data_IF_841957399590
#
_entry.id   IF_841957399590
#
_cell.length_a   1.000
_cell.length_b   1.000
_cell.length_c   1.000
_cell.angle_alpha   90.00
_cell.angle_beta   90.00
_cell.angle_gamma   90.00
#
_symmetry.space_group_name_H-M   'P 1'
#
loop_
_entity.id
_entity.type
_entity.pdbx_description
1 polymer ?
#
# COMPACT_ATOMS: atom_id res chain seq x y z
N UNK A 1 32.30 12.97 17.92
CA UNK A 1 31.66 12.56 16.43
C UNK A 1 32.60 12.29 14.99
N UNK A 2 32.44 11.39 14.63
CA UNK A 2 33.53 11.31 13.76
C UNK A 2 32.97 11.93 11.93
N UNK A 3 33.74 12.46 11.12
CA UNK A 3 33.16 13.03 10.50
C UNK A 3 32.17 12.49 9.64
N UNK A 4 32.19 11.43 9.19
CA UNK A 4 31.35 10.81 8.56
C UNK A 4 30.09 10.57 9.17
N UNK A 5 29.63 11.00 10.09
CA UNK A 5 28.33 11.01 11.15
C UNK A 5 28.12 12.30 10.48
N UNK A 6 28.56 13.32 10.39
CA UNK A 6 28.30 14.45 10.22
C UNK A 6 28.18 14.32 8.30
N UNK A 7 28.39 13.54 7.54
CA UNK A 7 28.26 13.78 6.36
C UNK A 7 26.64 12.58 6.42
N UNK A 8 26.74 11.82 7.24
CA UNK A 8 25.43 10.96 7.10
C UNK A 8 24.28 12.04 7.55
N UNK A 9 23.99 12.66 8.16
CA UNK A 9 23.17 13.74 9.50
C UNK A 9 22.43 14.69 8.05
N UNK A 10 24.05 15.25 7.37
CA UNK A 10 23.47 16.20 6.26
C UNK A 10 22.80 15.84 5.29
N UNK A 11 23.06 14.33 4.73
CA UNK A 11 22.28 13.50 3.67
C UNK A 11 21.29 13.33 4.37
N UNK A 12 21.07 12.94 5.39
CA UNK A 12 20.01 12.48 5.97
C UNK A 12 18.65 13.84 5.73
N UNK A 13 19.28 14.99 5.97
CA UNK A 13 18.53 16.32 5.95
C UNK A 13 18.24 16.61 4.53
N UNK A 14 18.81 16.35 3.58
CA UNK A 14 18.79 16.06 1.99
C UNK A 14 17.69 15.62 1.61
N UNK A 15 17.55 14.57 2.60
CA UNK A 15 16.60 13.07 2.10
C UNK A 15 15.46 13.65 2.73
N UNK A 16 15.47 14.16 3.98
CA UNK A 16 14.02 15.00 4.80
C UNK A 16 14.03 16.05 3.58
N UNK A 17 14.56 17.19 3.52
CA UNK A 17 13.89 17.94 3.07
C UNK A 17 13.62 17.72 1.80
N UNK A 18 13.63 17.11 0.89
CA UNK A 18 13.02 16.79 -0.44
C UNK A 18 11.83 16.22 -0.22
N UNK A 19 11.73 15.31 0.73
CA UNK A 19 10.40 14.24 0.91
C UNK A 19 9.38 15.99 1.67
N UNK A 20 10.22 16.71 2.69
CA UNK A 20 9.24 17.70 2.72
C UNK A 20 8.62 18.38 1.65
N UNK A 21 9.66 18.75 0.74
CA UNK A 21 9.47 19.66 -0.33
C UNK A 21 8.44 18.81 -1.21
N UNK A 22 8.65 17.49 -1.10
CA UNK A 22 7.79 17.30 -1.90
C UNK A 22 6.57 16.35 -1.53
N UNK A 23 6.43 16.55 -0.12
CA UNK A 23 4.61 16.80 0.32
C UNK A 23 4.16 17.77 0.52
N UNK A 24 4.86 19.40 0.39
CA UNK A 24 4.37 20.28 0.08
C UNK A 24 3.72 20.71 -1.13
N UNK A 25 4.17 19.94 -2.55
CA UNK A 25 4.32 20.02 -3.90
C UNK A 25 3.01 19.31 -3.90
N UNK A 26 3.03 17.90 -3.54
CA UNK A 26 2.11 16.62 -3.39
C UNK A 26 1.92 16.32 -4.99
N UNK A 27 1.45 15.42 -5.48
CA UNK A 27 1.04 14.73 -6.22
C UNK A 27 2.80 14.56 -6.93
N UNK A 28 2.87 14.57 -8.37
CA UNK A 28 3.87 14.11 -8.97
C UNK A 28 5.39 15.07 -8.34
N UNK A 29 4.92 16.43 -7.90
CA UNK A 29 6.34 16.61 -7.22
C UNK A 29 6.62 16.59 -6.37
N UNK A 30 6.21 14.93 -5.39
CA UNK A 30 6.75 14.28 -4.81
C UNK A 30 8.13 13.54 -5.00
N UNK A 31 7.92 12.77 -6.43
CA UNK A 31 9.14 11.97 -7.18
C UNK A 31 9.74 13.06 -7.69
N UNK A 32 9.69 14.66 -8.16
CA UNK A 32 10.49 15.44 -9.05
C UNK A 32 11.21 15.93 -7.80
N UNK A 33 10.89 15.91 -6.47
CA UNK A 33 11.84 16.42 -5.50
C UNK A 33 12.62 15.24 -4.83
N UNK A 34 12.36 14.24 -5.10
CA UNK A 34 13.26 12.86 -4.51
C UNK A 34 14.40 12.64 -5.98
N UNK A 35 14.37 12.99 -7.07
CA UNK A 35 15.18 13.31 -8.25
C UNK A 35 16.17 14.47 -7.90
N UNK A 36 15.45 15.27 -7.12
CA UNK A 36 16.52 16.81 -6.92
C UNK A 36 17.03 16.14 -6.01
N UNK A 37 16.83 15.26 -4.67
CA UNK A 37 17.33 14.91 -3.98
C UNK A 37 18.79 14.00 -4.05
N UNK A 38 18.17 13.06 -5.10
CA UNK A 38 18.85 12.34 -5.77
C UNK A 38 20.31 12.86 -6.22
N UNK A 39 20.13 14.08 -7.00
CA UNK A 39 21.06 15.03 -8.12
C UNK A 39 21.97 15.80 -6.51
N UNK A 40 21.34 16.11 -5.19
CA UNK A 40 22.26 16.40 -4.17
C UNK A 40 23.03 15.58 -4.00
N UNK A 41 22.72 14.34 -3.54
CA UNK A 41 23.36 13.28 -3.23
C UNK A 41 24.80 12.90 -4.26
N UNK A 42 24.58 12.49 -5.33
CA UNK A 42 25.24 12.34 -6.43
C UNK A 42 26.23 13.64 -6.86
N UNK A 43 25.76 15.09 -7.11
CA UNK A 43 26.68 15.57 -7.46
C UNK A 43 27.18 16.93 -6.59
N UNK A 44 27.00 16.76 -5.28
CA UNK A 44 26.87 17.74 -4.36
C UNK A 44 28.21 16.86 -3.26
N UNK A 45 27.20 16.13 -2.66
CA UNK A 45 27.95 14.90 -1.59
C UNK A 45 28.79 13.79 -2.61
N UNK A 46 28.81 13.49 -4.20
CA UNK A 46 29.70 12.54 -4.53
C UNK A 46 29.36 11.04 -4.49
N UNK A 47 27.66 10.85 -4.20
CA UNK A 47 27.54 9.58 -3.60
C UNK A 47 27.69 8.92 -4.66
N UNK A 48 27.95 7.47 -4.79
CA UNK A 48 26.93 6.67 -5.98
C UNK A 48 25.82 6.58 -6.22
N UNK A 49 25.03 6.45 -7.28
CA UNK A 49 23.62 5.96 -7.33
C UNK A 49 23.72 4.80 -6.81
N UNK A 50 22.32 5.10 -6.24
CA UNK A 50 21.46 3.41 -5.49
C UNK A 50 20.73 3.00 -7.26
N UNK A 51 20.36 1.79 -6.65
CA UNK A 51 19.44 1.27 -7.49
C UNK A 51 18.17 1.89 -7.91
N UNK A 52 17.74 2.43 -9.17
CA UNK A 52 16.53 3.17 -9.63
C UNK A 52 15.55 1.73 -9.79
N UNK A 53 14.15 2.06 -9.25
CA UNK A 53 13.19 1.25 -8.82
C UNK A 53 12.42 0.55 -10.58
N UNK A 54 13.09 0.54 -11.13
CA UNK A 54 12.63 0.69 -12.78
C UNK A 54 11.27 -0.71 -12.92
N UNK A 55 11.70 -1.43 -12.28
CA UNK A 55 11.24 -2.79 -12.71
C UNK A 55 9.45 -2.55 -12.33
N UNK A 56 9.62 -2.04 -10.54
CA UNK A 56 8.69 -1.44 -9.87
C UNK A 56 7.84 -0.58 -10.48
N UNK A 57 8.22 0.42 -11.12
CA UNK A 57 7.79 1.29 -12.29
C UNK A 57 7.21 0.73 -13.19
N UNK A 58 7.77 -0.41 -14.08
CA UNK A 58 7.00 -0.55 -14.77
C UNK A 58 5.89 -1.88 -14.56
N UNK A 59 5.96 -2.38 -14.04
CA UNK A 59 4.72 -3.08 -13.21
C UNK A 59 3.60 -2.29 -12.97
N UNK A 60 4.07 -1.12 -12.22
CA UNK A 60 2.80 0.24 -11.62
C UNK A 60 1.91 0.62 -13.67
N UNK A 61 3.09 1.06 -14.29
CA UNK A 61 2.25 1.76 -15.57
C UNK A 61 1.59 0.19 -16.13
N UNK A 62 2.17 -0.97 -16.15
CA UNK A 62 1.29 -2.10 -16.38
C UNK A 62 -0.13 -2.35 -15.93
N UNK A 63 0.15 -2.44 -14.99
CA UNK A 63 -1.06 -2.30 -13.66
C UNK A 63 -2.41 -1.23 -13.62
N UNK A 64 -1.69 -0.15 -13.97
CA UNK A 64 -2.72 1.20 -13.72
C UNK A 64 -3.11 0.63 -15.35
N UNK A 65 -3.09 0.34 -16.27
CA UNK A 65 -2.75 0.66 -17.43
C UNK A 65 -4.31 -0.64 -17.93
N UNK A 66 -4.06 -1.63 -17.33
CA UNK A 66 -5.34 -2.69 -17.33
C UNK A 66 -6.27 -1.95 -16.34
N UNK A 67 -5.88 -2.02 -15.03
CA UNK A 67 -7.07 -1.38 -14.05
C UNK A 67 -7.74 0.27 -14.94
N UNK A 68 -7.50 0.92 -15.85
CA UNK A 68 -7.57 2.18 -16.19
C UNK A 68 -8.51 1.56 -17.70
N UNK A 69 -8.34 0.63 -18.24
CA UNK A 69 -8.82 0.15 -19.21
C UNK A 69 -9.95 -1.01 -18.60
N UNK A 70 -9.73 -1.08 -17.40
CA UNK A 70 -11.53 -1.62 -16.74
C UNK A 70 -12.18 -0.58 -16.35
N UNK A 71 -11.73 0.18 -16.07
CA UNK A 71 -12.49 1.39 -15.76
C UNK A 71 -13.07 2.14 -16.71
N UNK A 72 -12.66 2.33 -17.38
CA UNK A 72 -13.44 2.61 -18.92
C UNK A 72 -14.78 2.12 -19.48
N UNK A 73 -13.87 0.65 -19.32
CA UNK A 73 -15.55 -0.54 -19.42
C UNK A 73 -16.53 -0.28 -18.40
N UNK A 74 -16.02 0.23 -17.23
CA UNK A 74 -17.62 0.43 -15.99
C UNK A 74 -17.07 -0.40 -15.04
N UNK A 75 -16.11 -1.52 -15.25
CA UNK A 75 -15.75 -2.52 -14.37
C UNK A 75 -15.36 -2.35 -12.83
N UNK A 76 -14.83 -1.19 -12.90
CA UNK A 76 -14.65 -0.71 -11.19
C UNK A 76 -16.44 -0.16 -10.61
N UNK A 77 -17.01 0.43 -11.58
CA UNK A 77 -18.28 1.01 -10.87
C UNK A 77 -19.25 -0.53 -10.52
N UNK A 78 -19.06 -1.26 -11.65
CA UNK A 78 -19.58 -3.35 -11.44
C UNK A 78 -19.16 -3.62 -9.65
N UNK A 79 -17.89 -3.39 -9.64
CA UNK A 79 -17.10 -3.85 -8.67
C UNK A 79 -17.90 -3.39 -7.30
N UNK A 80 -17.70 -1.85 -7.17
CA UNK A 80 -18.62 -1.03 -6.37
C UNK A 80 -20.15 -1.45 -5.89
N UNK A 81 -20.55 -1.45 -6.95
CA UNK A 81 -22.32 -1.91 -6.87
C UNK A 81 -22.04 -3.65 -6.11
N UNK A 82 -21.10 -4.45 -6.30
CA UNK A 82 -20.89 -5.71 -5.52
C UNK A 82 -20.68 -5.30 -3.82
N UNK A 83 -19.88 -4.80 -3.80
CA UNK A 83 -19.24 -3.88 -2.52
C UNK A 83 -20.40 -3.25 -1.75
N UNK A 84 -21.26 -2.32 -2.40
CA UNK A 84 -22.81 -2.30 -1.44
C UNK A 84 -23.80 -2.64 -1.65
N UNK A 85 -23.82 -4.14 -2.97
CA UNK A 85 -24.73 -4.78 -2.11
C UNK A 85 -24.19 -5.86 -1.08
N UNK A 86 -23.36 -5.72 -0.84
CA UNK A 86 -22.42 -6.85 0.26
C UNK A 86 -22.75 -6.01 1.94
N UNK A 87 -22.18 -4.71 1.72
CA UNK A 87 -22.38 -3.91 2.76
C UNK A 87 -23.50 -3.28 3.05
N UNK A 88 -24.40 -3.01 2.47
CA UNK A 88 -25.80 -2.88 2.43
C UNK A 88 -26.97 -4.28 3.29
N UNK A 89 -26.32 -5.72 3.31
CA UNK A 89 -26.60 -6.57 3.57
C UNK A 89 -26.90 -7.12 5.05
N UNK A 90 -25.91 -6.92 5.44
CA UNK A 90 -26.05 -6.42 7.28
C UNK A 90 -25.02 -4.99 7.56
N UNK A 91 -26.00 -4.09 7.73
CA UNK A 91 -25.46 -2.32 7.33
C UNK A 91 -25.05 -2.18 8.99
N UNK A 92 -25.38 -2.82 9.98
CA UNK A 92 -25.25 -2.94 11.33
C UNK A 92 -23.45 -3.12 11.27
N UNK A 93 -23.18 -3.76 10.63
CA UNK A 93 -21.79 -4.45 10.51
C UNK A 93 -20.80 -3.78 9.44
N UNK A 94 -21.09 -2.70 9.00
CA UNK A 94 -20.39 -1.73 8.34
C UNK A 94 -19.24 -1.28 8.49
N UNK A 95 -18.41 -1.58 9.96
CA UNK A 95 -16.88 -1.30 10.51
C UNK A 95 -16.40 -2.54 10.45
N UNK A 96 -16.82 -3.64 9.97
CA UNK A 96 -15.90 -4.41 9.49
C UNK A 96 -16.22 -5.37 8.14
N UNK A 97 -17.38 -4.91 7.46
CA UNK A 97 -17.26 -4.90 6.04
C UNK A 97 -16.75 -4.16 5.17
N UNK A 98 -16.85 -2.87 5.35
CA UNK A 98 -16.29 -1.89 4.27
C UNK A 98 -14.55 -2.15 4.47
N UNK A 99 -13.54 -2.09 5.90
CA UNK A 99 -13.12 -2.53 5.68
C UNK A 99 -12.42 -3.78 4.76
N UNK A 100 -13.05 -5.08 5.20
CA UNK A 100 -13.09 -6.13 4.06
C UNK A 100 -12.82 -6.03 2.99
N UNK A 101 -14.10 -5.37 2.66
CA UNK A 101 -14.14 -4.91 1.16
C UNK A 101 -13.12 -4.02 0.72
N UNK A 102 -13.03 -3.22 0.95
CA UNK A 102 -11.38 -2.34 0.77
C UNK A 102 -10.23 -3.03 0.45
N UNK A 103 -10.14 -3.91 1.85
CA UNK A 103 -8.64 -5.01 1.49
C UNK A 103 -8.53 -5.96 0.21
N UNK A 104 -10.01 -6.76 0.09
CA UNK A 104 -9.97 -7.39 -1.26
C UNK A 104 -10.28 -6.68 -2.29
N UNK A 105 -10.91 -5.78 -2.22
CA UNK A 105 -10.36 -4.87 -3.75
C UNK A 105 -9.19 -4.28 -3.91
N UNK A 106 -8.48 -3.87 -3.05
CA UNK A 106 -6.99 -3.40 -2.86
C UNK A 106 -5.77 -4.62 -3.00
N UNK A 107 -6.35 -5.78 -2.89
CA UNK A 107 -5.62 -7.02 -3.04
C UNK A 107 -5.53 -7.25 -4.85
N UNK A 108 -6.74 -7.19 -5.09
CA UNK A 108 -7.18 -7.62 -6.30
C UNK A 108 -6.52 -7.05 -7.22
N UNK A 109 -6.54 -5.42 -6.96
CA UNK A 109 -6.15 -4.66 -8.05
C UNK A 109 -4.91 -4.07 -7.64
N UNK A 110 -3.56 -4.26 -7.17
CA UNK A 110 -2.75 -3.86 -6.70
C UNK A 110 -2.33 -2.53 -6.03
N UNK A 111 -3.45 -1.94 -5.58
CA UNK A 111 -3.48 -0.15 -5.50
C UNK A 111 -4.49 0.13 -4.54
N UNK A 112 -4.08 1.07 -3.71
CA UNK A 112 -5.00 1.28 -2.61
C UNK A 112 -6.18 2.51 -3.25
N UNK A 113 -5.66 3.35 -4.32
CA UNK A 113 -7.14 3.94 -4.56
C UNK A 113 -7.90 3.43 -5.24
N UNK A 114 -8.13 2.34 -5.35
CA UNK A 114 -9.71 1.64 -6.02
C UNK A 114 -10.68 1.34 -4.56
N UNK A 115 -10.25 1.81 -3.46
CA UNK A 115 -11.11 1.95 -2.42
C UNK A 115 -11.76 3.31 -2.38
N UNK A 116 -11.32 4.60 -3.01
CA UNK A 116 -12.50 5.76 -3.15
C UNK A 116 -13.63 5.40 -4.05
N UNK A 117 -14.20 4.75 -4.81
CA UNK A 117 -15.25 4.90 -4.92
C UNK A 117 -16.05 3.67 -3.94
N UNK A 118 -15.29 3.16 -3.06
CA UNK A 118 -16.75 2.57 -1.93
C UNK A 118 -17.03 3.79 -0.67
N UNK A 119 -16.09 5.06 -0.80
CA UNK A 119 -15.80 5.66 0.30
C UNK A 119 -17.97 6.63 0.32
N UNK A 120 -18.35 6.52 -0.50
CA UNK A 120 -19.72 7.06 -0.57
C UNK A 120 -20.55 6.04 -0.05
N UNK A 121 -20.28 4.95 -0.71
CA UNK A 121 -20.72 3.68 0.39
C UNK A 121 -20.83 3.58 1.34
N UNK A 122 -19.61 4.05 2.09
CA UNK A 122 -19.30 3.36 3.52
C UNK A 122 -19.83 4.43 4.02
N UNK A 123 -19.76 5.80 3.79
CA UNK A 123 -20.29 6.99 4.84
C UNK A 123 -22.00 7.00 4.19
N UNK A 124 -22.50 6.30 3.50
CA UNK A 124 -24.46 6.57 3.07
C UNK A 124 -24.59 5.56 4.53
N UNK A 125 -24.34 4.30 4.40
CA UNK A 125 -24.32 2.85 5.03
C UNK A 125 -24.25 3.39 6.36
N UNK A 126 -23.21 3.98 6.70
CA UNK A 126 -23.06 4.72 8.35
C UNK A 126 -23.35 5.44 8.43
N UNK A 127 -23.97 6.76 7.76
CA UNK A 127 -24.93 7.53 8.48
C UNK A 127 -26.17 6.88 8.55
N UNK A 128 -26.79 6.37 8.04
CA UNK A 128 -28.07 5.89 7.61
C UNK A 128 -28.10 4.78 8.81
N UNK A 129 -27.04 4.03 9.20
CA UNK A 129 -27.21 2.98 10.64
C UNK A 129 -26.98 4.19 11.85
N UNK A 130 -26.48 5.57 11.90
CA UNK A 130 -26.33 6.30 12.93
C UNK A 130 -24.81 5.82 13.21
N UNK A 131 -24.30 4.99 12.66
CA UNK A 131 -22.97 4.65 13.02
C UNK A 131 -22.12 5.82 12.62
N UNK A 132 -21.18 6.15 13.61
CA UNK A 132 -19.99 7.24 13.12
C UNK A 132 -19.05 6.72 12.46
N UNK A 133 -19.28 8.30 10.77
CA UNK A 133 -18.58 7.06 10.00
C UNK A 133 -17.21 6.94 9.62
N UNK A 134 -16.23 8.07 10.85
CA UNK A 134 -14.73 7.78 10.55
C UNK A 134 -14.72 6.55 11.25
N UNK A 135 -15.68 5.54 12.36
CA UNK A 135 -15.32 4.14 12.59
C UNK A 135 -14.99 3.31 11.42
N UNK A 136 -15.43 3.58 10.17
CA UNK A 136 -15.96 2.57 8.84
C UNK A 136 -14.65 3.26 8.00
N UNK A 137 -14.80 4.27 7.65
CA UNK A 137 -13.92 5.00 7.06
C UNK A 137 -12.30 5.07 7.16
N UNK A 138 -12.27 5.35 8.41
CA UNK A 138 -10.57 5.06 8.40
C UNK A 138 -9.93 3.68 8.65
N UNK A 139 -10.63 2.75 9.47
CA UNK A 139 -9.89 1.08 9.12
C UNK A 139 -10.08 1.00 7.83
N UNK A 140 -11.18 1.29 6.74
CA UNK A 140 -11.39 1.44 5.18
C UNK A 140 -10.38 1.48 4.81
N UNK A 141 -9.80 2.78 4.94
CA UNK A 141 -8.53 3.63 4.45
C UNK A 141 -7.52 2.80 4.65
N UNK A 142 -7.26 2.50 6.13
CA UNK A 142 -5.73 1.96 6.50
C UNK A 142 -6.21 0.63 6.01
N UNK A 143 -7.07 -0.08 5.22
CA UNK A 143 -7.47 -1.42 4.93
C UNK A 143 -6.77 -1.57 3.17
N UNK A 144 -7.20 -0.71 2.67
CA UNK A 144 -6.93 -0.41 1.61
C UNK A 144 -5.46 -0.61 1.20
N UNK A 145 -4.58 0.03 2.38
CA UNK A 145 -3.12 0.47 2.36
C UNK A 145 -2.45 -0.98 2.59
N UNK A 146 -3.24 -1.69 3.49
CA UNK A 146 -2.66 -3.08 3.96
C UNK A 146 -2.88 -4.47 2.84
N UNK A 147 -3.90 -3.74 2.18
CA UNK A 147 -4.05 -4.70 0.98
C UNK A 147 -2.86 -4.72 -0.28
N UNK A 148 -2.13 -3.51 0.02
CA UNK A 148 -1.20 -3.57 -1.05
C UNK A 148 -0.17 -4.61 -0.66
N UNK A 149 0.10 -4.52 0.62
CA UNK A 149 1.07 -5.72 0.92
C UNK A 149 0.91 -6.75 0.98
N UNK A 150 -0.77 -7.47 0.95
CA UNK A 150 -1.12 -8.36 0.28
C UNK A 150 -1.58 -8.83 -0.64
N UNK A 151 -1.26 -8.27 -1.74
CA UNK A 151 -1.49 -8.37 -3.33
C UNK A 151 -0.27 -8.89 -3.77
N UNK A 152 -0.17 -9.65 -4.73
CA UNK A 152 0.26 -10.18 -6.02
C UNK A 152 0.94 -9.70 -6.66
N UNK A 153 0.06 -8.63 -6.62
CA UNK A 153 0.41 -7.76 -8.24
C UNK A 153 0.72 -6.34 -7.80
N UNK A 154 1.37 -6.07 -6.27
CA UNK A 154 1.51 -4.57 -6.12
C UNK A 154 3.16 -4.74 -6.18
N UNK A 155 3.56 -3.68 -6.39
CA UNK A 155 4.75 -3.01 -6.31
C UNK A 155 5.62 -3.68 -4.99
N UNK A 156 4.75 -3.18 -4.14
CA UNK A 156 5.65 -3.28 -2.40
C UNK A 156 6.31 -5.08 -2.44
N UNK A 157 4.76 -6.00 -2.54
CA UNK A 157 4.67 -7.28 -2.55
C UNK A 157 5.91 -7.96 -3.36
N UNK A 158 5.87 -7.34 -4.80
CA UNK A 158 6.78 -7.55 -5.56
C UNK A 158 8.31 -7.24 -5.33
N UNK A 159 8.82 -6.15 -4.47
CA UNK A 159 9.86 -5.65 -3.94
C UNK A 159 10.69 -6.43 -2.49
N UNK A 160 9.55 -7.60 -2.22
CA UNK A 160 9.72 -8.29 -0.89
C UNK A 160 9.99 -9.33 -1.37
N UNK A 161 8.95 -10.33 -2.38
CA UNK A 161 9.73 -11.40 -2.66
C UNK A 161 11.05 -11.52 -3.55
N UNK A 162 11.80 -10.26 -4.55
CA UNK A 162 12.68 -9.99 -4.96
C UNK A 162 13.42 -10.42 -4.10
N UNK A 163 13.96 -9.09 -3.01
CA UNK A 163 14.57 -9.63 -2.03
C UNK A 163 14.89 -10.96 -1.26
N UNK A 164 13.76 -11.63 -0.94
CA UNK A 164 13.72 -12.79 -0.46
C UNK A 164 13.90 -13.88 -1.13
N UNK A 165 13.96 -14.26 -2.14
CA UNK A 165 13.59 -14.93 -3.09
C UNK A 165 15.16 -15.94 -3.21
N UNK A 166 16.63 -15.56 -3.17
CA UNK A 166 17.75 -15.90 -2.38
C UNK A 166 17.78 -17.14 -1.53
N UNK A 167 16.58 -16.16 -0.19
CA UNK A 167 16.79 -17.00 0.97
C UNK A 167 15.34 -17.93 0.85
N UNK A 168 15.33 -18.31 -0.21
CA UNK A 168 14.25 -19.29 -0.44
C UNK A 168 12.61 -19.01 0.00
N UNK A 169 12.32 -17.43 0.46
CA UNK A 169 10.91 -16.88 0.46
C UNK A 169 10.46 -16.37 -0.84
N UNK A 170 9.35 -17.40 -0.85
CA UNK A 170 8.72 -17.08 -2.49
C UNK A 170 7.29 -16.26 -2.31
N UNK A 171 6.50 -15.99 -3.47
CA UNK A 171 5.44 -15.31 -3.16
C UNK A 171 4.25 -16.04 -2.24
N UNK A 172 4.63 -17.38 -2.15
CA UNK A 172 3.38 -18.55 -1.50
C UNK A 172 3.71 -18.45 -0.16
N UNK A 173 5.27 -18.30 0.33
CA UNK A 173 5.39 -18.28 1.81
C UNK A 173 5.24 -16.80 2.40
N UNK A 174 5.19 -16.05 1.41
CA UNK A 174 5.26 -14.30 2.12
C UNK A 174 3.90 -14.47 2.32
N UNK A 175 2.58 -14.72 1.24
CA UNK A 175 0.93 -14.65 1.73
C UNK A 175 0.56 -15.29 2.52
N UNK A 176 1.62 -16.56 2.70
CA UNK A 176 0.80 -17.24 3.87
C UNK A 176 0.84 -16.81 5.41
N UNK A 177 2.23 -16.00 5.57
CA UNK A 177 2.13 -15.08 6.67
C UNK A 177 1.61 -13.69 6.64
N UNK A 178 1.26 -13.03 6.10
CA UNK A 178 0.87 -11.77 5.39
C UNK A 178 -0.51 -12.07 6.03
N UNK A 179 -1.20 -12.58 4.74
CA UNK A 179 -2.77 -12.96 4.43
C UNK A 179 -3.52 -13.28 6.67
N UNK A 180 -2.93 -14.05 7.16
CA UNK A 180 -3.42 -14.52 8.42
C UNK A 180 -3.17 -12.99 9.39
N UNK A 181 -2.01 -12.61 9.22
CA UNK A 181 -1.84 -11.54 10.23
C UNK A 181 -2.54 -10.47 9.76
N UNK A 182 -2.58 -10.23 8.74
CA UNK A 182 -3.20 -8.70 8.11
C UNK A 182 -5.01 -9.18 7.99
N UNK A 183 -5.44 -9.90 7.90
CA UNK A 183 -6.60 -10.12 8.16
C UNK A 183 -7.10 -10.03 9.92
N UNK A 184 -5.95 -10.89 10.91
CA UNK A 184 -6.49 -10.66 12.31
C UNK A 184 -6.03 -9.18 12.90
N UNK A 185 -5.53 -8.44 11.82
CA UNK A 185 -5.24 -6.61 12.42
C UNK A 185 -6.50 -6.08 12.02
N UNK A 186 -6.29 -6.22 11.22
CA UNK A 186 -7.70 -5.48 10.83
C UNK A 186 -9.12 -5.44 11.46
N UNK A 187 -9.28 -6.70 11.54
CA UNK A 187 -10.63 -7.27 12.48
C UNK A 187 -10.07 -6.83 13.86
N UNK A 188 -9.49 -6.65 14.44
CA UNK A 188 -8.61 -6.22 15.95
C UNK A 188 -8.99 -4.58 15.84
N UNK A 189 -8.19 -3.64 15.10
CA UNK A 189 -8.62 -2.77 14.68
C UNK A 189 -10.15 -2.00 14.87
N UNK A 190 -10.77 -2.79 13.56
CA UNK A 190 -12.14 -2.79 13.70
C UNK A 190 -12.91 -2.84 14.66
N UNK A 191 -12.69 -4.32 15.34
CA UNK A 191 -12.99 -3.89 16.77
C UNK A 191 -12.84 -3.06 18.31
N UNK A 192 -11.62 -2.20 18.07
CA UNK A 192 -11.76 -1.25 18.96
C UNK A 192 -12.56 -0.09 17.94
N UNK A 193 -12.04 -0.07 16.85
CA UNK A 193 -13.08 1.28 16.15
C UNK A 193 -14.42 1.19 16.09
N UNK A 194 -15.09 0.58 17.01
CA UNK A 194 -16.67 0.41 16.95
C UNK A 194 -17.02 1.25 18.29
N UNK A 195 -16.12 1.66 18.98
CA UNK A 195 -16.21 2.30 20.36
C UNK A 195 -15.49 3.36 20.03
N UNK A 196 -14.96 3.70 19.43
CA UNK A 196 -14.12 4.98 18.92
C UNK A 196 -14.81 6.36 18.99
N UNK A 197 -14.94 7.03 19.60
CA UNK A 197 -15.27 8.41 19.58
C UNK A 197 -16.46 8.46 20.11
N UNK A 198 -17.45 9.42 20.08
CA UNK A 198 -18.84 9.61 20.70
C UNK A 198 -19.49 8.70 19.50
N UNK A 199 -21.01 8.60 19.77
CA UNK A 199 -22.28 7.96 18.78
C UNK A 199 -22.22 9.47 17.93
N UNK A 200 -22.54 8.99 16.69
CA UNK A 200 -22.42 10.49 15.89
C UNK A 200 -23.85 11.45 16.52
N UNK A 201 -25.09 11.08 16.96
CA UNK A 201 -25.88 11.18 17.59
C UNK A 201 -25.51 12.47 18.63
N UNK A 202 -24.37 12.42 19.25
CA UNK A 202 -23.67 12.81 20.41
C UNK A 202 -22.91 13.92 19.82
N UNK A 203 -22.40 13.86 19.05
CA UNK A 203 -21.25 14.27 18.29
C UNK A 203 -21.23 16.17 18.12
N UNK A 204 -20.94 16.72 19.09
CA UNK A 204 -21.10 17.96 18.32
C UNK A 204 -20.74 19.26 17.13
N UNK A 205 -19.54 18.45 16.52
CA UNK A 205 -19.12 18.76 15.17
C UNK A 205 -20.63 18.39 13.93
N UNK A 206 -21.03 17.09 14.04
CA UNK A 206 -21.95 16.65 13.91
C UNK A 206 -23.45 17.48 13.66
N UNK A 207 -23.96 17.45 14.83
CA UNK A 207 -25.18 18.37 15.31
C UNK A 207 -24.90 19.50 14.97
N UNK A 208 -23.68 20.81 15.20
CA UNK A 208 -23.35 21.78 14.51
C UNK A 208 -23.71 21.61 13.08
N UNK A 209 -23.44 21.21 12.36
CA UNK A 209 -23.43 21.10 10.81
C UNK A 209 -25.00 20.85 10.23
N UNK A 210 -25.28 19.50 10.99
CA UNK A 210 -26.93 19.12 10.42
C UNK A 210 -27.27 20.07 11.29
N UNK A 211 -27.48 21.39 12.11
CA UNK A 211 -28.39 22.83 12.60
C UNK A 211 -28.02 24.07 11.35
N UNK A 212 -26.74 23.65 10.70
CA UNK A 212 -26.55 24.71 9.75
C UNK A 212 -26.54 24.21 8.73
N UNK A 213 -27.41 23.22 8.38
CA UNK A 213 -27.97 22.40 6.82
C UNK A 213 -26.66 22.25 6.05
N UNK A 214 -25.51 21.74 6.30
CA UNK A 214 -24.16 21.41 5.81
C UNK A 214 -24.66 19.97 5.29
N UNK A 215 -25.41 19.08 6.07
CA UNK A 215 -25.31 17.66 5.44
C UNK A 215 -26.20 17.65 4.68
N UNK A 216 -26.01 16.91 3.39
CA UNK A 216 -27.32 16.51 2.86
C UNK A 216 -27.41 14.82 3.54
N UNK A 217 -28.55 14.34 3.66
CA UNK A 217 -28.87 12.99 4.42
C UNK A 217 -28.85 12.35 2.40
N UNK A 218 -28.07 11.29 2.78
CA UNK A 218 -28.09 10.03 1.79
C UNK A 218 -29.10 9.51 1.57
N UNK A 219 -29.25 9.87 -0.19
CA UNK A 219 -30.60 9.30 -0.81
C UNK A 219 -30.71 7.53 -0.69
N UNK A 220 -31.75 6.92 -0.21
CA UNK A 220 -31.56 5.92 0.01
C UNK A 220 -31.11 5.03 -1.06
N UNK A 221 -31.21 5.58 -2.89
CA UNK A 221 -31.21 4.52 -3.53
C UNK A 221 -30.06 5.33 -4.93
N UNK A 222 -29.25 6.56 -4.68
CA UNK A 222 -28.60 6.99 -5.63
C UNK A 222 -27.42 6.12 -6.05
N UNK A 223 -27.08 5.00 -5.56
CA UNK A 223 -26.06 4.13 -6.11
C UNK A 223 -26.47 2.78 -7.20
N UNK A 224 -28.20 2.86 -7.88
CA UNK A 224 -28.42 2.16 -8.89
C UNK A 224 -28.12 2.83 -10.39
N UNK A 225 -26.45 3.34 -10.60
CA UNK A 225 -26.62 3.44 -11.84
C UNK A 225 -26.54 2.39 -13.01
N UNK A 226 -27.03 2.49 -14.12
CA UNK A 226 -26.99 1.52 -14.66
C UNK A 226 -26.01 1.10 -15.45
N UNK A 227 -25.19 -0.30 -15.06
CA UNK A 227 -23.73 -0.50 -15.54
C UNK A 227 -23.79 -0.47 -17.13
N UNK A 228 -22.88 -0.23 -17.55
CA UNK A 228 -22.62 -0.63 -19.21
C UNK A 228 -22.89 -2.49 -18.79
N UNK A 229 -23.12 -3.14 -20.30
CA UNK A 229 -22.71 -4.47 -20.27
C UNK A 229 -21.61 -4.99 -20.21
N UNK A 230 -20.23 -4.20 -20.19
CA UNK A 230 -19.38 -4.62 -20.46
C UNK A 230 -18.55 -4.83 -19.12
N UNK A 231 -19.46 -4.12 -18.28
CA UNK A 231 -18.67 -3.37 -16.89
C UNK A 231 -18.29 -5.28 -15.89
N UNK A 232 -19.12 -6.02 -15.87
CA UNK A 232 -19.13 -7.24 -15.24
C UNK A 232 -17.89 -8.06 -16.20
N UNK A 233 -17.94 -8.43 -17.90
CA UNK A 233 -16.62 -8.75 -18.28
C UNK A 233 -15.64 -8.21 -17.89
N UNK A 234 -15.35 -7.04 -17.84
CA UNK A 234 -14.33 -6.49 -18.00
C UNK A 234 -13.35 -6.79 -16.60
N UNK A 235 -14.16 -6.39 -15.66
CA UNK A 235 -14.00 -6.98 -14.30
C UNK A 235 -13.36 -8.40 -14.14
N UNK A 236 -14.18 -9.29 -14.28
CA UNK A 236 -14.12 -10.80 -14.69
C UNK A 236 -12.47 -10.78 -15.01
N UNK A 237 -12.38 -10.19 -16.27
CA UNK A 237 -11.33 -10.49 -17.23
C UNK A 237 -10.15 -9.75 -16.72
N UNK A 238 -10.00 -8.88 -15.75
CA UNK A 238 -8.91 -8.75 -14.40
C UNK A 238 -8.82 -8.92 -13.77
N UNK A 239 -9.90 -9.28 -13.09
CA UNK A 239 -9.45 -10.71 -11.72
C UNK A 239 -9.10 -11.99 -12.56
N UNK A 240 -9.69 -12.35 -13.45
CA UNK A 240 -9.06 -13.77 -13.72
C UNK A 240 -7.58 -13.01 -14.31
N UNK A 241 -6.75 -11.95 -14.88
CA UNK A 241 -5.57 -12.15 -14.37
C UNK A 241 -4.94 -12.31 -13.35
N UNK A 242 -5.65 -11.39 -12.24
CA UNK A 242 -5.08 -11.63 -11.08
C UNK A 242 -5.23 -13.09 -10.54
N UNK A 243 -5.88 -14.04 -10.37
CA UNK A 243 -6.01 -15.44 -10.33
C UNK A 243 -5.05 -16.05 -11.19
N UNK A 244 -4.27 -15.98 -12.33
CA UNK A 244 -3.54 -16.13 -12.86
C UNK A 244 -1.49 -15.62 -12.72
N UNK A 245 -1.52 -14.63 -11.90
CA UNK A 245 -0.57 -13.87 -11.49
C UNK A 245 -0.56 -14.87 -9.87
N UNK A 246 -1.90 -14.99 -9.30
CA UNK A 246 -1.37 -15.99 -7.82
C UNK A 246 -0.83 -16.99 -8.42
N UNK A 247 -1.42 -17.58 -9.35
CA UNK A 247 -0.90 -19.23 -9.56
C UNK A 247 0.02 -18.98 -9.98
N UNK A 248 0.99 -18.34 -10.74
CA UNK A 248 2.03 -18.70 -11.51
C UNK A 248 3.21 -18.12 -10.09
N UNK A 249 2.62 -17.16 -9.39
CA UNK A 249 3.20 -16.77 -8.08
C UNK A 249 3.39 -17.65 -6.79
N UNK A 250 2.31 -18.88 -6.96
CA UNK A 250 2.16 -19.86 -6.12
C UNK A 250 3.13 -21.30 -6.22
N UNK A 251 2.96 -21.25 -7.50
CA UNK A 251 3.20 -22.01 -8.11
C UNK A 251 4.26 -22.25 -9.30
N UNK A 252 5.80 -21.96 -8.60
CA UNK A 252 7.05 -21.68 -9.01
C UNK A 252 7.35 -22.73 -10.68
N UNK A 253 6.59 -24.16 -10.47
CA UNK A 253 6.55 -25.09 -11.66
C UNK A 253 6.30 -24.75 -12.78
N UNK A 254 5.23 -24.01 -12.75
CA UNK A 254 3.93 -23.23 -13.84
C UNK A 254 4.98 -21.91 -14.76
N UNK A 255 5.59 -21.80 -13.75
CA UNK A 255 6.67 -20.41 -13.99
C UNK A 255 7.52 -20.92 -15.99
N UNK A 256 7.49 -20.34 -16.87
CA UNK A 256 8.61 -20.99 -17.88
C UNK A 256 9.95 -20.97 -17.21
N UNK A 257 10.50 -21.78 -18.16
CA UNK A 257 12.25 -21.99 -17.95
C UNK A 257 12.38 -21.35 -18.87
N UNK A 258 13.37 -19.85 -18.19
CA UNK A 258 13.87 -19.23 -19.72
C UNK A 258 15.46 -19.35 -19.72
N UNK A 259 16.43 -20.40 -19.47
CA UNK A 259 17.60 -20.67 -19.22
C UNK A 259 18.00 -21.51 -18.29
N UNK A 260 19.80 -22.12 -18.26
CA UNK A 260 20.01 -22.81 -16.45
C UNK A 260 21.02 -21.75 -16.18
N UNK A 261 21.21 -22.05 -15.07
CA UNK A 261 22.22 -21.34 -14.47
C UNK A 261 23.66 -22.10 -14.11
N UNK A 262 24.80 -21.51 -13.89
CA UNK A 262 25.81 -22.25 -13.48
C UNK A 262 25.91 -23.68 -12.89
N UNK A 263 25.20 -24.18 -12.02
CA UNK A 263 24.80 -24.96 -11.34
C UNK A 263 24.03 -26.13 -12.37
N UNK A 264 23.53 -25.71 -13.64
CA UNK A 264 22.25 -26.55 -14.48
C UNK A 264 21.41 -26.52 -13.62
N UNK A 265 20.56 -26.22 -13.03
CA UNK A 265 19.60 -25.98 -12.93
C UNK A 265 18.19 -24.71 -13.25
N UNK A 266 17.47 -25.04 -13.77
CA UNK A 266 16.45 -24.34 -14.34
C UNK A 266 15.99 -23.12 -13.86
N UNK A 267 16.78 -21.83 -14.89
CA UNK A 267 16.31 -20.58 -14.64
C UNK A 267 14.90 -20.24 -15.03
N UNK A 268 13.52 -19.91 -14.24
CA UNK A 268 12.19 -19.91 -14.48
C UNK A 268 12.32 -18.13 -14.14
N UNK A 269 11.35 -17.51 -15.00
CA UNK A 269 10.44 -16.63 -15.61
C UNK A 269 10.21 -15.42 -14.17
N UNK A 270 10.80 -14.59 -13.50
CA UNK A 270 10.70 -13.48 -12.84
C UNK A 270 8.52 -13.45 -12.62
N UNK A 271 8.01 -13.20 -11.35
CA UNK A 271 7.08 -12.97 -11.02
C UNK A 271 6.73 -11.59 -11.81
N UNK A 272 8.02 -10.58 -11.18
CA UNK A 272 7.74 -9.22 -12.16
C UNK A 272 7.34 -9.45 -13.45
N UNK A 273 8.26 -10.14 -14.25
CA UNK A 273 8.00 -10.12 -15.91
C UNK A 273 6.28 -10.57 -16.11
N UNK A 274 5.87 -11.47 -15.18
CA UNK A 274 4.80 -12.39 -15.52
C UNK A 274 3.53 -11.34 -15.16
N UNK A 275 3.66 -10.80 -14.28
CA UNK A 275 3.11 -9.69 -13.53
C UNK A 275 2.94 -8.57 -15.36
N UNK A 276 3.81 -7.88 -15.71
CA UNK A 276 3.60 -6.68 -16.43
C UNK A 276 2.95 -7.92 -17.68
N UNK A 277 3.33 -9.00 -18.52
CA UNK A 277 2.69 -9.68 -19.50
C UNK A 277 1.50 -9.75 -19.38
N UNK A 278 1.40 -10.32 -18.33
CA UNK A 278 -0.51 -10.83 -18.14
C UNK A 278 -1.09 -9.83 -17.66
N UNK A 279 -0.91 -8.52 -17.39
CA UNK A 279 -1.46 -7.32 -16.95
C UNK A 279 -2.00 -6.61 -18.50
N UNK A 280 -0.76 -6.69 -19.29
CA UNK A 280 -0.83 -6.40 -20.21
C UNK A 280 -1.47 -7.30 -21.54
N UNK A 281 -1.72 -8.42 -21.38
CA UNK A 281 -2.47 -9.44 -22.34
C UNK A 281 -4.20 -8.79 -21.46
N UNK A 282 -4.27 -8.38 -20.27
CA UNK A 282 -5.24 -8.50 -19.88
C UNK A 282 -6.19 -7.04 -20.16
N UNK A 283 -5.58 -6.24 -20.50
CA UNK A 283 -5.54 -4.49 -21.22
C UNK A 283 -6.53 -4.60 -22.45
N UNK A 284 -5.23 -5.63 -23.48
CA UNK A 284 -5.59 -6.27 -24.61
C UNK A 284 -7.01 -6.83 -24.45
N UNK A 285 -7.68 -8.20 -23.84
CA UNK A 285 -8.89 -8.65 -24.05
C UNK A 285 -9.77 -7.72 -23.32
N UNK A 286 -9.62 -6.55 -22.46
CA UNK A 286 -11.02 -5.65 -22.43
C UNK A 286 -11.06 -4.46 -23.31
N UNK A 287 -9.67 -3.84 -24.30
CA UNK A 287 -9.78 -3.80 -25.25
C UNK A 287 -11.15 -4.26 -26.48
N UNK A 288 -10.29 -5.19 -26.40
CA UNK A 288 -11.27 -6.08 -27.73
C UNK A 288 -12.49 -6.33 -27.25
N UNK A 289 -12.88 -6.90 -26.30
CA UNK A 289 -13.92 -7.48 -26.03
C UNK A 289 -15.20 -6.49 -25.34
N UNK A 290 -14.64 -5.75 -24.69
CA UNK A 290 -15.50 -4.53 -23.71
C UNK A 290 -15.16 -3.07 -24.81
N UNK A 291 -14.56 -3.30 -26.03
CA UNK A 291 -14.82 -2.19 -27.18
C UNK A 291 -14.34 -0.89 -26.38
N UNK A 292 -13.52 -0.88 -25.96
CA UNK A 292 -12.79 0.23 -24.81
C UNK A 292 -12.28 1.54 -26.22
N UNK A 293 -12.25 2.68 -25.92
CA UNK A 293 -11.22 3.25 -26.74
C UNK A 293 -10.39 3.49 -26.04
N UNK A 294 -8.66 3.41 -26.66
CA UNK A 294 -7.57 4.12 -26.21
C UNK A 294 -7.62 5.39 -25.82
N UNK A 295 -8.16 6.42 -26.26
CA UNK A 295 -8.06 7.47 -26.08
C UNK A 295 -8.85 7.92 -24.60
N UNK A 296 -9.88 6.90 -24.15
CA UNK A 296 -10.34 6.64 -22.83
C UNK A 296 -9.38 6.68 -21.95
N UNK A 297 -8.76 5.58 -22.03
CA UNK A 297 -8.10 5.24 -20.56
C UNK A 297 -7.65 6.10 -19.66
N UNK A 298 -6.13 6.78 -20.51
CA UNK A 298 -5.39 8.19 -19.96
C UNK A 298 -6.22 8.80 -18.90
N UNK A 299 -8.13 9.06 -19.37
CA UNK A 299 -8.56 10.21 -18.82
C UNK A 299 -9.33 9.43 -17.77
N UNK A 300 -9.25 7.83 -17.33
CA UNK A 300 -10.07 7.84 -16.22
C UNK A 300 -8.69 8.08 -15.07
N UNK A 301 -9.70 8.00 -13.97
CA UNK A 301 -9.19 8.96 -12.37
C UNK A 301 -8.09 8.11 -11.84
N UNK A 302 -7.93 6.51 -12.24
CA UNK A 302 -6.71 5.62 -11.68
C UNK A 302 -5.54 5.60 -12.83
N UNK A 303 -5.29 6.18 -13.98
CA UNK A 303 -4.60 6.26 -14.72
C UNK A 303 -3.40 7.39 -14.12
N UNK A 304 -4.02 8.90 -14.03
CA UNK A 304 -2.92 10.16 -13.65
C UNK A 304 -2.58 9.88 -11.92
N UNK A 305 -3.53 9.19 -11.06
CA UNK A 305 -3.22 8.40 -9.94
C UNK A 305 -2.06 7.82 -9.71
N UNK A 306 -2.20 6.72 -10.98
CA UNK A 306 -0.82 5.61 -10.96
C UNK A 306 -0.28 6.58 -11.34
N UNK A 307 0.16 6.94 -12.70
CA UNK A 307 1.30 7.55 -12.92
C UNK A 307 1.89 8.57 -12.24
N UNK A 308 1.14 9.60 -10.97
CA UNK A 308 1.42 10.67 -9.98
C UNK A 308 2.62 9.04 -9.03
N UNK A 309 1.74 7.94 -8.57
CA UNK A 309 2.72 7.12 -7.72
C UNK A 309 3.68 6.19 -8.26
N UNK A 310 3.99 6.10 -9.57
CA UNK A 310 4.66 5.48 -10.27
C UNK A 310 6.28 6.53 -10.18
N UNK A 311 5.35 7.82 -10.54
CA UNK A 311 6.98 9.06 -10.77
C UNK A 311 7.29 9.10 -9.09
N UNK A 312 6.69 9.11 -8.09
CA UNK A 312 6.78 9.46 -6.76
C UNK A 312 7.67 8.47 -6.62
N UNK A 313 7.05 6.85 -6.88
CA UNK A 313 8.27 5.46 -6.78
C UNK A 313 9.61 5.95 -7.08
N UNK A 314 9.48 6.11 -8.51
CA UNK A 314 11.03 6.18 -9.10
C UNK A 314 11.91 7.70 -8.64
N UNK A 315 11.23 8.75 -8.09
CA UNK A 315 12.06 9.54 -7.02
C UNK A 315 12.42 9.45 -5.67
N UNK A 316 11.63 9.11 -4.69
CA UNK A 316 11.70 9.41 -3.58
C UNK A 316 12.37 7.52 -3.16
N UNK A 317 11.75 6.43 -3.93
CA UNK A 317 12.77 5.23 -3.85
C UNK A 317 14.01 5.12 -4.02
N UNK A 318 14.26 5.98 -5.54
CA UNK A 318 15.81 6.29 -5.80
C UNK A 318 16.46 6.97 -4.78
N UNK A 319 16.23 8.07 -4.46
CA UNK A 319 16.68 8.59 -3.19
C UNK A 319 17.12 7.83 -2.07
N UNK A 320 15.77 7.25 -1.34
CA UNK A 320 16.18 6.55 -0.36
C UNK A 320 17.32 5.87 -0.40
N UNK A 321 17.08 4.98 -1.82
CA UNK A 321 17.91 3.59 -2.02
C UNK A 321 19.30 4.50 -1.88
N UNK A 322 19.51 5.79 -2.67
CA UNK A 322 20.85 6.08 -3.25
C UNK A 322 21.46 6.24 -1.62
N UNK A 323 20.70 7.04 -0.76
CA UNK A 323 21.31 7.21 0.94
C UNK A 323 21.72 6.32 1.40
N UNK A 324 20.78 5.11 1.43
CA UNK A 324 21.26 3.50 2.31
C UNK A 324 22.26 3.37 1.95
N UNK A 325 22.51 3.44 0.29
CA UNK A 325 23.59 2.29 -0.29
C UNK A 325 24.88 3.33 0.19
N UNK A 326 24.93 4.87 -0.06
CA UNK A 326 25.89 5.12 0.77
C UNK A 326 26.31 5.76 2.21
N UNK A 327 25.62 5.02 3.06
CA UNK A 327 25.88 5.04 4.33
C UNK A 327 25.11 3.55 4.60
N UNK A 328 25.33 2.73 3.80
CA UNK A 328 25.13 0.77 3.84
C UNK A 328 26.23 0.31 5.62
N UNK A 329 27.29 0.77 5.24
CA UNK A 329 28.44 0.26 6.38
C UNK A 329 28.07 0.84 7.91
N UNK A 330 27.47 2.51 7.85
CA UNK A 330 27.36 3.09 9.13
C UNK A 330 26.08 3.07 9.95
N UNK A 331 25.11 2.22 8.62
CA UNK A 331 23.94 1.87 9.39
C UNK A 331 23.76 0.63 9.99
N UNK A 332 24.77 -0.07 9.18
CA UNK A 332 24.81 -1.94 9.37
C UNK A 332 25.54 -1.82 10.75
N UNK A 333 26.46 -0.85 10.84
CA UNK A 333 27.38 -1.23 12.14
C UNK A 333 26.93 -0.52 13.18
N UNK A 334 25.98 0.77 13.16
CA UNK A 334 25.19 0.81 14.51
C UNK A 334 23.87 0.48 14.64
N UNK A 335 23.22 -0.74 13.96
CA UNK A 335 22.49 -1.67 14.20
C UNK A 335 22.97 -2.92 14.30
N UNK A 336 24.17 -3.16 14.18
CA UNK A 336 24.88 -4.40 14.09
C UNK A 336 25.34 -3.99 15.67
N UNK A 337 26.13 -3.42 16.00
CA UNK A 337 26.20 -3.14 17.23
C UNK A 337 25.23 -3.14 18.61
N UNK A 338 24.10 -2.65 18.05
CA UNK A 338 23.05 -2.99 18.96
C UNK A 338 22.41 -3.95 19.56
N UNK A 339 22.63 -4.75 18.26
CA UNK A 339 22.06 -6.35 18.24
C UNK A 339 23.23 -7.48 18.46
N UNK A 340 24.77 -7.35 18.26
CA UNK A 340 25.60 -7.80 19.01
C UNK A 340 25.85 -8.37 20.35
N UNK A 341 24.87 -7.29 20.90
CA UNK A 341 25.05 -7.20 22.52
C UNK A 341 23.52 -7.90 22.99
N UNK A 342 22.44 -8.01 21.93
CA UNK A 342 21.14 -8.03 22.47
C UNK A 342 20.28 -8.89 22.07
N UNK A 343 19.23 -9.18 22.91
CA UNK A 343 18.76 -10.85 22.27
C UNK A 343 17.98 -10.88 20.90
N UNK A 344 17.87 -11.58 19.80
CA UNK A 344 17.30 -11.78 19.13
C UNK A 344 15.99 -11.02 18.86
N UNK A 345 14.99 -11.23 19.51
CA UNK A 345 14.19 -10.00 20.10
C UNK A 345 14.52 -8.46 19.72
N UNK A 346 14.98 -8.52 20.33
CA UNK A 346 15.85 -6.37 20.31
C UNK A 346 16.03 -6.29 19.01
N UNK A 347 16.56 -7.15 18.13
CA UNK A 347 17.15 -7.09 16.99
C UNK A 347 15.90 -6.79 15.76
N UNK A 348 15.15 -7.43 15.98
CA UNK A 348 13.66 -7.79 15.38
C UNK A 348 12.82 -6.45 15.49
N UNK A 349 12.78 -6.18 16.72
CA UNK A 349 11.95 -5.24 16.93
C UNK A 349 12.42 -3.63 16.75
N UNK A 350 13.88 -3.34 16.77
CA UNK A 350 14.83 -2.27 15.97
C UNK A 350 14.33 -2.32 13.92
N UNK A 351 14.43 -3.31 14.02
CA UNK A 351 14.58 -3.95 12.06
C UNK A 351 12.65 -3.19 11.97
N UNK A 352 11.98 -3.63 12.92
CA UNK A 352 10.08 -2.78 12.73
C UNK A 352 10.52 -1.40 13.14
N UNK A 353 11.09 -1.29 13.94
CA UNK A 353 11.13 0.26 13.97
C UNK A 353 11.78 1.16 12.67
N UNK A 354 12.77 0.73 12.42
CA UNK A 354 13.63 1.54 10.94
C UNK A 354 12.65 1.24 10.27
N UNK A 355 12.20 0.10 9.61
CA UNK A 355 11.36 -0.27 8.47
C UNK A 355 10.24 1.19 8.80
N UNK A 356 9.22 1.02 10.33
CA UNK A 356 8.22 1.50 10.29
C UNK A 356 8.79 3.12 9.99
N UNK A 357 9.96 3.70 10.09
CA UNK A 357 10.32 5.12 10.58
C UNK A 357 10.88 5.42 8.83
N UNK A 358 11.55 4.51 7.99
CA UNK A 358 11.51 5.15 6.81
C UNK A 358 10.35 4.74 5.69
N UNK A 359 9.57 3.79 6.39
CA UNK A 359 8.03 3.71 5.44
C UNK A 359 7.46 5.14 5.66
N UNK A 360 7.21 6.09 7.09
CA UNK A 360 6.86 6.42 7.27
C UNK A 360 7.48 8.41 6.70
N UNK A 361 8.67 7.86 6.65
CA UNK A 361 9.48 9.45 5.80
C UNK A 361 9.12 8.72 3.97
N UNK A 362 9.74 7.89 3.55
CA UNK A 362 9.38 7.56 2.34
C UNK A 362 7.78 7.82 1.75
N UNK A 363 6.57 7.32 2.85
CA UNK A 363 5.54 7.11 2.05
C UNK A 363 4.90 6.43 1.46
N UNK A 364 6.13 5.40 1.50
CA UNK A 364 5.97 4.27 0.07
C UNK A 364 6.48 2.60 0.88
N UNK A 365 5.65 2.04 0.49
CA UNK A 365 5.53 0.36 1.31
C UNK A 365 6.91 -0.34 0.33
N UNK A 366 6.98 -0.09 -0.93
CA UNK A 366 7.77 -0.69 -1.47
C UNK A 366 9.24 -0.11 -1.59
N UNK A 367 8.85 1.35 -1.46
CA UNK A 367 11.12 1.95 -1.33
C UNK A 367 10.80 1.55 0.17
N UNK A 368 10.35 1.63 1.62
CA UNK A 368 11.20 1.28 2.59
C UNK A 368 11.23 -0.06 2.60
N UNK A 369 10.86 -1.07 2.01
CA UNK A 369 11.02 -2.48 1.70
C UNK A 369 12.10 -2.81 1.25
N UNK A 370 12.80 -2.21 0.18
CA UNK A 370 14.06 -1.74 -0.47
C UNK A 370 14.95 -1.71 0.00
N UNK A 371 14.99 -0.64 0.52
CA UNK A 371 15.77 -0.10 1.76
C UNK A 371 16.26 -0.50 2.88
N UNK A 372 14.95 -1.48 3.46
CA UNK A 372 15.44 -1.60 5.41
C UNK A 372 15.51 -3.04 4.82
N UNK A 373 15.20 -3.38 4.35
CA UNK A 373 15.23 -5.35 4.27
C UNK A 373 16.35 -6.05 3.91
N UNK A 374 17.22 -5.37 2.90
CA UNK A 374 18.55 -5.72 2.50
C UNK A 374 19.44 -5.54 3.70
N UNK A 375 18.81 -4.53 4.87
CA UNK A 375 20.03 -4.10 5.97
C UNK A 375 19.31 -5.41 6.94
N UNK A 376 18.86 -6.01 7.11
CA UNK A 376 17.94 -7.27 7.70
C UNK A 376 18.54 -8.24 7.67
N UNK A 377 18.58 -8.61 6.08
CA UNK A 377 19.84 -9.54 5.96
C UNK A 377 20.96 -9.72 5.85
N UNK A 378 21.34 -8.36 5.95
CA UNK A 378 23.06 -8.29 5.95
C UNK A 378 23.53 -8.58 8.16
N UNK A 379 22.45 -8.02 8.37
CA UNK A 379 22.55 -8.49 9.98
C UNK A 379 22.54 -9.73 10.59
N UNK A 380 21.98 -10.76 9.51
CA UNK A 380 21.62 -12.08 9.74
C UNK A 380 19.86 -12.90 10.31
N UNK A 381 19.32 -11.73 9.96
CA UNK A 381 18.04 -11.79 10.42
C UNK A 381 17.14 -12.74 9.54
N UNK A 382 16.29 -13.88 10.30
CA UNK A 382 15.72 -14.92 9.23
C UNK A 382 14.86 -14.44 8.38
N UNK A 383 15.16 -14.62 6.47
CA UNK A 383 13.98 -14.13 6.08
C UNK A 383 12.46 -13.97 6.57
N UNK A 384 12.09 -15.49 6.88
CA UNK A 384 10.33 -15.37 7.20
C UNK A 384 10.65 -14.58 8.39
N UNK A 385 11.10 -13.92 9.15
CA UNK A 385 11.19 -13.63 10.21
C UNK A 385 11.04 -11.66 9.74
N UNK A 386 11.78 -11.59 8.56
CA UNK A 386 11.46 -10.38 7.76
C UNK A 386 10.12 -9.89 7.51
N UNK A 387 9.66 -11.11 6.85
CA UNK A 387 8.12 -11.27 6.76
C UNK A 387 7.14 -10.78 7.72
N UNK A 388 7.74 -11.73 9.18
CA UNK A 388 6.44 -11.22 9.91
C UNK A 388 6.34 -9.77 10.88
N UNK A 389 7.97 -9.17 10.71
CA UNK A 389 8.14 -8.00 11.17
C UNK A 389 7.54 -6.95 9.78
N UNK A 390 7.10 -7.61 8.40
CA UNK A 390 6.58 -6.54 7.40
C UNK A 390 5.73 -5.41 7.19
N UNK A 391 4.69 -5.92 8.26
CA UNK A 391 3.41 -5.07 8.56
C UNK A 391 3.72 -3.31 9.03
N UNK A 392 5.04 -3.63 9.63
CA UNK A 392 5.86 -2.41 9.40
C UNK A 392 5.97 -0.67 8.80
N UNK A 393 5.92 -1.60 7.79
CA UNK A 393 5.91 -1.26 6.53
C UNK A 393 4.66 -0.44 6.17
N UNK A 394 3.63 -0.48 7.68
CA UNK A 394 2.30 0.71 6.90
C UNK A 394 2.64 1.83 8.11
N UNK A 395 3.79 2.03 8.37
CA UNK A 395 4.50 3.20 8.68
C UNK A 395 4.20 4.61 7.79
N UNK A 396 3.72 3.91 6.54
CA UNK A 396 3.28 5.25 5.57
C UNK A 396 2.05 6.05 5.97
N UNK A 397 1.38 5.25 6.98
CA UNK A 397 -0.04 5.86 7.28
C UNK A 397 -0.14 6.64 8.81
N UNK A 398 1.47 7.43 9.31
CA UNK A 398 1.83 8.31 10.14
C UNK A 398 1.47 8.93 9.98
N UNK A 399 2.24 9.58 8.96
CA UNK A 399 1.99 10.91 8.55
C UNK A 399 0.68 11.06 7.59
N UNK A 400 -0.23 12.50 7.88
CA UNK A 400 -1.31 12.81 7.37
C UNK A 400 -1.06 13.47 5.40
N UNK A 401 -0.17 12.66 5.32
CA UNK A 401 0.31 13.07 3.53
C UNK A 401 -0.18 11.48 2.38
N UNK A 402 -0.71 11.17 2.87
CA UNK A 402 -1.59 9.55 2.20
C UNK A 402 -2.52 10.33 1.24
N UNK A 403 -2.94 10.43 -0.07
CA UNK A 403 -4.15 10.91 -0.77
C UNK A 403 -5.15 10.23 -0.15
N UNK A 404 -4.99 8.54 0.33
CA UNK A 404 -6.30 8.02 0.85
C UNK A 404 -7.21 8.53 2.31
N UNK A 405 -5.73 9.01 2.76
CA UNK A 405 -6.63 9.81 4.01
C UNK A 405 -7.13 11.09 3.58
N UNK A 406 -6.58 12.01 3.27
CA UNK A 406 -7.15 13.17 2.21
C UNK A 406 -8.44 12.98 2.08
N UNK A 407 -8.65 11.92 0.95
CA UNK A 407 -9.45 11.73 0.33
C UNK A 407 -10.60 11.34 1.34
N UNK A 408 -10.63 10.50 2.28
CA UNK A 408 -11.41 9.41 3.12
C UNK A 408 -12.04 10.95 4.09
N UNK A 409 -11.13 11.85 4.48
CA UNK A 409 -11.94 12.87 4.79
C UNK A 409 -12.40 14.29 4.16
N UNK A 410 -12.26 14.44 3.13
CA UNK A 410 -13.55 15.25 2.21
C UNK A 410 -14.43 14.66 2.09
N UNK A 411 -14.54 13.21 2.02
CA UNK A 411 -15.97 12.75 1.41
C UNK A 411 -16.77 13.05 2.79
N UNK A 412 -16.39 12.81 3.84
CA UNK A 412 -16.82 12.81 5.64
C UNK A 412 -17.72 14.09 5.95
N UNK A 413 -19.20 14.30 5.34
CA UNK A 413 -19.76 15.66 5.19
C UNK A 413 -19.93 15.72 6.84
N UNK A 414 -19.81 14.32 7.30
CA UNK A 414 -20.32 14.66 9.04
C UNK A 414 -19.31 15.38 10.47
N UNK A 415 -18.32 15.49 9.34
CA UNK A 415 -16.96 16.10 10.36
C UNK A 415 -16.37 15.31 11.02
N UNK A 416 -16.75 13.69 11.25
CA UNK A 416 -15.93 12.86 12.47
C UNK A 416 -14.60 12.87 12.03
N UNK A 417 -14.33 12.46 10.91
CA UNK A 417 -13.01 11.78 10.41
C UNK A 417 -12.05 13.12 10.04
N UNK A 418 -11.29 13.13 10.59
CA UNK A 418 -9.86 14.45 10.36
C UNK A 418 -8.72 14.06 10.58
N UNK A 419 -7.53 14.75 9.45
CA UNK A 419 -6.32 14.83 9.71
C UNK A 419 -6.49 15.75 11.05
N UNK A 420 -6.28 16.26 11.72
CA UNK A 420 -6.26 16.74 12.88
C UNK A 420 -5.40 17.79 12.80
N UNK A 421 -4.94 18.55 13.88
CA UNK A 421 -4.50 19.97 14.07
C UNK A 421 -2.95 20.00 13.71
N UNK A 422 -2.55 18.48 14.62
CA UNK A 422 -1.11 18.28 14.69
C UNK A 422 -0.66 16.96 13.66
N UNK A 423 0.69 16.76 13.79
CA UNK A 423 0.65 15.44 13.04
C UNK A 423 0.49 14.10 13.20
N UNK A 424 0.50 13.71 14.69
CA UNK A 424 0.13 12.71 14.57
C UNK A 424 -1.47 12.24 14.98
N UNK A 425 -2.61 13.93 14.89
CA UNK A 425 -3.69 13.61 15.52
C UNK A 425 -4.66 13.03 14.49
N UNK A 426 -4.59 12.51 13.36
CA UNK A 426 -5.64 12.66 12.48
C UNK A 426 -6.46 10.85 13.29
N UNK A 427 -7.60 10.81 12.69
CA UNK A 427 -8.39 9.49 12.63
C UNK A 427 -7.85 8.21 11.87
N UNK A 428 -6.77 8.20 11.32
CA UNK A 428 -6.20 6.46 10.69
C UNK A 428 -5.12 6.61 11.61
N UNK A 429 -4.74 7.14 12.70
CA UNK A 429 -3.49 6.69 13.52
C UNK A 429 -4.09 5.44 14.35
N UNK A 430 -4.82 5.85 15.29
CA UNK A 430 -4.43 4.47 16.01
C UNK A 430 -5.16 3.23 15.53
N UNK A 431 -6.28 3.22 14.56
CA UNK A 431 -6.42 1.88 13.21
C UNK A 431 -5.09 1.59 12.58
N UNK A 432 -4.38 2.51 12.37
CA UNK A 432 -3.03 2.19 11.74
C UNK A 432 -2.37 1.28 12.41
N UNK A 433 -1.76 1.80 13.82
CA UNK A 433 -0.89 1.32 14.73
C UNK A 433 -1.95 0.05 15.58
N UNK A 434 -2.79 -0.11 15.94
CA UNK A 434 -3.35 -1.24 16.01
C UNK A 434 -3.04 -2.52 15.08
N UNK A 435 -3.35 -2.34 13.92
CA UNK A 435 -3.34 -3.24 12.36
C UNK A 435 -1.50 -3.24 12.74
N UNK A 436 -0.77 -2.25 12.95
CA UNK A 436 0.79 -2.76 12.79
C UNK A 436 0.88 -3.91 13.81
N UNK A 437 0.64 -3.54 15.12
CA UNK A 437 1.12 -3.86 16.36
C UNK A 437 0.39 -5.28 16.80
N UNK A 438 -0.62 -5.48 16.26
CA UNK A 438 -1.52 -7.48 16.04
C UNK A 438 -1.11 -7.87 14.74
N UNK A 439 -0.75 -7.34 13.75
CA UNK A 439 -0.13 -8.21 12.50
C UNK A 439 1.44 -8.24 12.39
N UNK A 440 2.10 -7.85 13.35
CA UNK A 440 3.32 -7.98 14.08
C UNK A 440 3.50 -9.00 14.97
N UNK A 441 2.49 -9.06 15.91
CA UNK A 441 2.30 -10.34 16.97
C UNK A 441 1.58 -11.84 16.12
N UNK A 442 0.80 -11.62 15.30
CA UNK A 442 0.57 -12.73 14.54
C UNK A 442 1.68 -13.41 13.82
N UNK A 443 2.18 -12.44 12.85
CA UNK A 443 2.91 -12.47 11.81
C UNK A 443 4.53 -13.56 12.33
N UNK A 444 4.73 -12.95 13.16
CA UNK A 444 6.41 -13.36 13.65
C UNK A 444 6.39 -15.03 14.36
N UNK A 445 4.73 -15.41 14.69
CA UNK A 445 5.12 -16.59 15.45
C UNK A 445 4.29 -17.50 13.87
N UNK A 446 3.67 -16.91 12.69
CA UNK A 446 3.43 -17.60 12.05
C UNK A 446 4.77 -17.56 10.70
N UNK A 447 5.54 -16.46 11.40
CA UNK A 447 7.22 -16.97 10.33
C UNK A 447 7.40 -17.97 10.31
N UNK A 448 7.83 -18.43 11.72
CA UNK A 448 8.50 -19.31 12.60
C UNK A 448 7.89 -20.85 12.09
N UNK A 449 6.63 -20.73 11.85
CA UNK A 449 5.49 -22.11 11.83
C UNK A 449 5.47 -22.72 9.92
N UNK A 450 5.86 -21.23 9.27
CA UNK A 450 5.99 -21.54 7.69
C UNK A 450 7.05 -21.57 7.47
N UNK A 451 8.89 -21.33 8.01
CA UNK A 451 9.90 -21.23 7.82
C UNK A 451 10.58 -22.67 7.44
#
# INVERSE_FOLDING_TARGET
MNDNVWILIAELLVVIGAIYMGTRTSGIGLGVWGLVGVAVLIFFFGEAPGNAPVDAVFIVITVITAASTMQAAGGIDWMVSVAAKVIRRRPRSVVFLAPAMSFLFTVGAGTGNIFYPLLPVIYDVSYQQKIRPERALSVSAVASQVGILCSPVSAATASMVVLLAPQGVDLGGLLLIMWPASIVGLFVAALVMMRHGKDLEDDPEFQRRLAEHQITPPETDAHEKKLPPTAVLSASLFLAGVGVIVLFGLFENLRPVIGTDDAGDPVRLSVTVIIEVVMGIIAALIFVFCKVKAADVPKQPTFPAGIVGAIALFGIAWLANTFVAANQTLIVDGLGAVVSGSSAFLGALLFALALFAVAMLTTSQSSATNAIVPIGITIGLPAPLLVGLWPAAMGIYTLPANGSQVATVAFDQTGTTKMGKFVFDHSFQLPNLIYVAVAIIIGVPLSFLFA
#
